data_IF_398443516839
#
_entry.id   IF_398443516839
#
_cell.length_a   1.000
_cell.length_b   1.000
_cell.length_c   1.000
_cell.angle_alpha   90.00
_cell.angle_beta   90.00
_cell.angle_gamma   90.00
#
_symmetry.space_group_name_H-M   'P 1'
#
loop_
_entity.id
_entity.type
_entity.pdbx_description
1 polymer ?
#
# COMPACT_ATOMS: atom_id res chain seq x y z
N UNK A 1 -16.22 0.70 -13.84
CA UNK A 1 -15.68 0.70 -12.37
C UNK A 1 -15.70 -0.96 -11.51
N UNK A 2 -16.45 -1.54 -11.44
CA UNK A 2 -17.29 -2.97 -11.04
C UNK A 2 -15.65 -4.01 -11.05
N UNK A 3 -15.39 -4.31 -12.63
CA UNK A 3 -14.44 -5.01 -13.44
C UNK A 3 -13.16 -4.81 -12.90
N UNK A 4 -12.63 -3.55 -13.12
CA UNK A 4 -11.34 -2.98 -12.51
C UNK A 4 -10.87 -2.91 -11.23
N UNK A 5 -12.05 -3.32 -10.75
CA UNK A 5 -12.18 -3.46 -8.58
C UNK A 5 -11.57 -4.42 -8.75
N UNK A 6 -12.91 -5.15 -9.37
CA UNK A 6 -12.44 -7.24 -9.08
C UNK A 6 -11.03 -7.67 -9.55
N UNK A 7 -10.34 -7.10 -10.73
CA UNK A 7 -9.04 -7.26 -11.33
C UNK A 7 -7.92 -6.81 -10.22
N UNK A 8 -8.25 -5.44 -9.89
CA UNK A 8 -7.02 -4.79 -8.51
C UNK A 8 -7.17 -6.09 -7.63
N UNK A 9 -8.50 -6.53 -6.56
CA UNK A 9 -8.99 -7.23 -5.79
C UNK A 9 -7.38 -8.48 -5.73
N UNK A 10 -8.17 -9.31 -7.22
CA UNK A 10 -6.70 -10.10 -7.25
C UNK A 10 -5.82 -9.90 -7.11
N UNK A 11 -4.93 -8.88 -7.99
CA UNK A 11 -4.08 -8.63 -8.08
C UNK A 11 -3.06 -8.62 -6.68
N UNK A 12 -4.36 -7.89 -5.89
CA UNK A 12 -3.81 -7.52 -4.19
C UNK A 12 -3.67 -9.08 -3.65
N UNK A 13 -4.72 -9.83 -3.85
CA UNK A 13 -4.36 -11.35 -3.07
C UNK A 13 -3.49 -11.77 -3.69
N UNK A 14 -2.96 -11.99 -4.86
CA UNK A 14 -1.97 -12.13 -5.42
C UNK A 14 -0.42 -12.16 -4.87
N UNK A 15 -0.38 -10.53 -4.84
CA UNK A 15 0.49 -9.64 -4.10
C UNK A 15 1.12 -10.19 -2.51
N UNK A 16 0.09 -10.42 -2.14
CA UNK A 16 0.27 -10.91 -0.78
C UNK A 16 0.20 -12.77 -0.86
N UNK A 17 -0.49 -13.33 -1.67
CA UNK A 17 0.08 -14.49 -1.51
C UNK A 17 1.91 -14.63 -1.79
N UNK A 18 2.19 -13.87 -2.52
CA UNK A 18 3.75 -14.32 -2.91
C UNK A 18 4.19 -13.40 -1.69
N UNK A 19 4.20 -12.28 -0.71
CA UNK A 19 5.02 -11.20 -0.48
C UNK A 19 4.69 -13.26 1.45
N UNK A 20 3.50 -13.40 1.50
CA UNK A 20 3.38 -14.02 2.78
C UNK A 20 4.31 -15.61 2.73
N UNK A 21 4.42 -16.07 1.83
CA UNK A 21 5.09 -17.39 0.99
C UNK A 21 6.81 -17.22 1.03
N UNK A 22 7.11 -15.91 0.78
CA UNK A 22 8.30 -15.73 0.64
C UNK A 22 9.50 -15.07 2.11
N UNK A 23 8.45 -14.49 2.76
CA UNK A 23 8.88 -14.00 4.14
C UNK A 23 8.74 -14.46 5.17
N UNK A 24 9.86 -15.51 5.91
CA UNK A 24 10.29 -16.81 6.89
C UNK A 24 9.78 -16.10 8.56
N UNK A 25 8.98 -14.82 8.66
CA UNK A 25 8.86 -14.74 9.93
C UNK A 25 8.11 -13.12 9.60
N UNK A 26 6.98 -13.08 9.37
CA UNK A 26 5.70 -12.49 9.22
C UNK A 26 4.32 -12.22 10.23
N UNK A 27 4.84 -12.07 11.48
CA UNK A 27 3.28 -11.94 12.77
C UNK A 27 2.59 -10.79 12.09
N UNK A 28 1.74 -11.19 10.89
CA UNK A 28 0.51 -10.28 10.35
C UNK A 28 -0.74 -11.17 10.91
N UNK A 29 -2.00 -10.43 10.83
CA UNK A 29 -3.14 -10.44 10.84
C UNK A 29 -3.89 -10.04 9.20
N UNK A 30 -4.80 -10.42 8.70
CA UNK A 30 -5.07 -10.01 7.86
C UNK A 30 -7.01 -10.56 7.79
N UNK A 31 -7.43 -9.14 7.45
CA UNK A 31 -9.20 -9.04 7.48
C UNK A 31 -9.32 -8.87 6.27
N UNK A 32 -10.29 -9.89 5.82
CA UNK A 32 -10.88 -9.90 4.40
C UNK A 32 -12.36 -9.77 4.63
N UNK A 33 -13.19 -8.66 3.99
CA UNK A 33 -14.81 -8.56 4.04
C UNK A 33 -14.89 -8.04 2.95
N UNK A 34 -16.35 -8.56 3.08
CA UNK A 34 -17.19 -8.38 1.57
C UNK A 34 -18.82 -7.63 2.61
N UNK A 35 -19.28 -6.67 1.70
CA UNK A 35 -20.36 -6.67 1.91
C UNK A 35 -21.04 -5.79 0.59
N UNK A 36 -22.42 -6.76 0.43
CA UNK A 36 -22.77 -6.33 -1.24
C UNK A 36 -21.88 -6.07 -1.81
N UNK A 37 -21.57 -4.75 -2.97
CA UNK A 37 -20.40 -4.94 -4.04
C UNK A 37 -19.03 -4.65 -3.09
N UNK A 38 -19.05 -3.95 -2.21
CA UNK A 38 -17.68 -3.52 -1.85
C UNK A 38 -16.92 -4.60 -1.06
N UNK A 39 -15.85 -4.02 -1.09
CA UNK A 39 -14.99 -5.12 -0.73
C UNK A 39 -13.78 -4.42 0.16
N UNK A 40 -12.84 -5.22 1.11
CA UNK A 40 -11.98 -4.21 2.57
C UNK A 40 -10.98 -5.69 2.31
N UNK A 41 -9.85 -4.86 2.20
CA UNK A 41 -8.59 -6.32 2.70
C UNK A 41 -7.59 -5.14 3.91
N UNK A 42 -7.45 -5.49 4.64
CA UNK A 42 -6.86 -4.79 5.83
C UNK A 42 -5.39 -5.73 6.60
N UNK A 43 -4.73 -5.30 6.21
CA UNK A 43 -3.39 -6.12 6.95
C UNK A 43 -2.69 -5.25 8.36
N UNK A 44 -2.46 -5.84 9.48
CA UNK A 44 -2.13 -5.14 10.53
C UNK A 44 -1.11 -6.50 11.25
N UNK A 45 -0.32 -5.54 11.75
CA UNK A 45 1.10 -6.85 12.45
C UNK A 45 0.44 -6.66 14.13
N UNK A 46 1.23 -6.86 14.90
CA UNK A 46 1.55 -7.22 16.41
C UNK A 46 1.64 -5.45 16.78
N UNK A 47 2.52 -4.17 16.30
CA UNK A 47 2.10 -3.26 16.43
C UNK A 47 1.48 -2.34 16.39
N UNK A 48 -0.01 -2.79 16.15
CA UNK A 48 -1.14 -2.01 15.62
C UNK A 48 -0.96 -0.97 14.38
N UNK A 49 0.18 -1.53 13.67
CA UNK A 49 0.56 -0.43 12.42
C UNK A 49 -0.44 -1.57 11.31
N UNK A 50 -1.04 -0.68 10.05
CA UNK A 50 -2.18 -1.15 9.16
C UNK A 50 -1.94 -0.46 8.04
N UNK A 51 -2.11 -1.34 6.84
CA UNK A 51 -2.44 -1.15 5.43
C UNK A 51 -3.24 -1.30 4.76
N UNK A 52 -4.66 -0.84 4.83
CA UNK A 52 -6.26 -1.43 4.40
C UNK A 52 -6.28 -0.82 3.17
N UNK A 53 -7.04 -1.72 2.42
CA UNK A 53 -7.44 -1.36 0.97
C UNK A 53 -8.96 -1.71 0.44
N UNK A 54 -9.31 -0.35 0.74
CA UNK A 54 -11.26 -0.22 0.92
C UNK A 54 -11.60 -0.23 -0.72
N UNK A 55 -12.44 -1.02 -1.50
CA UNK A 55 -13.23 -0.77 -2.62
C UNK A 55 -14.37 -0.68 -2.82
N UNK A 56 -15.17 0.86 -2.25
CA UNK A 56 -16.06 0.68 -1.71
C UNK A 56 -16.72 1.95 -3.08
N UNK A 57 -18.24 1.37 -3.51
CA UNK A 57 -19.00 2.13 -4.34
C UNK A 57 -18.51 2.27 -5.79
N UNK A 58 -17.94 3.36 -6.20
CA UNK A 58 -16.93 3.95 -7.54
C UNK A 58 -15.46 4.10 -6.87
N UNK A 59 -15.28 4.43 -5.62
CA UNK A 59 -13.77 4.77 -5.37
C UNK A 59 -12.89 3.50 -4.62
N UNK A 60 -11.64 3.60 -4.86
CA UNK A 60 -10.44 3.09 -4.12
C UNK A 60 -10.40 3.67 -3.08
N UNK A 61 -10.04 3.16 -1.63
CA UNK A 61 -9.65 3.96 -0.33
C UNK A 61 -8.40 3.27 -0.24
N UNK A 62 -7.52 4.09 0.43
CA UNK A 62 -6.48 3.26 0.95
C UNK A 62 -5.96 4.15 2.11
N UNK A 63 -5.81 3.20 3.58
CA UNK A 63 -5.49 4.24 4.71
C UNK A 63 -4.19 3.08 5.13
N UNK A 64 -3.26 4.31 5.50
CA UNK A 64 -2.51 3.58 6.46
C UNK A 64 -2.02 4.40 7.65
N UNK A 65 -2.27 3.40 8.52
CA UNK A 65 -2.21 3.85 10.15
C UNK A 65 -0.68 3.29 10.63
N UNK A 66 -0.08 4.12 11.61
CA UNK A 66 0.98 3.79 12.46
C UNK A 66 0.20 4.66 14.04
N UNK A 67 0.20 3.89 14.70
CA UNK A 67 0.01 4.59 16.13
C UNK A 67 0.48 5.46 16.64
N UNK A 68 2.16 6.43 15.89
CA UNK A 68 3.11 7.35 16.35
C UNK A 68 2.61 8.21 14.80
N UNK A 69 1.64 8.44 14.10
CA UNK A 69 1.87 8.84 12.84
C UNK A 69 0.44 9.57 12.89
N UNK A 70 -0.26 10.04 12.01
CA UNK A 70 -1.44 10.74 11.43
C UNK A 70 -1.88 9.95 10.13
N UNK A 71 -2.86 9.28 10.42
CA UNK A 71 -3.42 8.54 9.35
C UNK A 71 -3.30 9.09 7.92
N UNK A 72 -2.73 8.29 6.93
CA UNK A 72 -2.89 8.60 5.70
C UNK A 72 -3.93 7.97 4.85
N UNK A 73 -4.69 9.01 4.20
CA UNK A 73 -5.95 8.36 3.27
C UNK A 73 -5.70 9.02 1.48
N UNK A 74 -5.46 7.72 1.00
CA UNK A 74 -4.85 8.16 -0.46
C UNK A 74 -6.74 7.61 -1.21
N UNK A 75 -7.41 8.56 -2.29
CA UNK A 75 -8.65 8.03 -2.43
C UNK A 75 -8.21 8.19 -3.95
N UNK A 76 -9.03 7.04 -4.63
CA UNK A 76 -8.97 6.97 -6.08
C UNK A 76 -10.25 7.19 -6.07
N UNK A 77 -10.97 7.70 -6.83
CA UNK A 77 -12.19 8.35 -7.57
C UNK A 77 -12.35 8.53 -9.03
N UNK A 78 -11.43 8.90 -9.74
CA UNK A 78 -11.32 9.28 -11.29
C UNK A 78 -10.82 8.05 -12.12
N UNK A 79 -11.15 7.47 -13.03
CA UNK A 79 -10.67 6.74 -14.18
C UNK A 79 -9.26 6.86 -14.13
N UNK A 80 -9.23 7.87 -14.58
CA UNK A 80 -7.30 7.95 -14.28
C UNK A 80 -5.87 7.49 -13.44
N UNK A 81 -7.03 8.19 -12.36
CA UNK A 81 -6.07 7.57 -10.99
C UNK A 81 -6.23 6.27 -10.63
N UNK A 82 -7.34 5.67 -11.54
CA UNK A 82 -7.38 4.13 -10.65
C UNK A 82 -6.42 3.62 -12.05
N UNK A 83 -6.21 3.78 -12.88
CA UNK A 83 -5.39 3.06 -14.10
C UNK A 83 -3.76 3.22 -13.19
N UNK A 84 -3.15 3.34 -11.96
CA UNK A 84 -2.42 3.21 -11.06
C UNK A 84 -2.28 2.33 -9.95
N UNK A 85 -3.71 2.37 -9.46
CA UNK A 85 -3.95 1.77 -8.49
C UNK A 85 -2.86 0.67 -8.18
N UNK A 86 -3.18 -0.49 -9.08
CA UNK A 86 -2.35 -1.88 -8.95
C UNK A 86 -0.94 -1.40 -8.38
N UNK A 87 0.39 -0.25 -8.87
CA UNK A 87 1.12 -0.07 -8.57
C UNK A 87 1.38 0.50 -6.97
N UNK A 88 0.30 1.52 -6.97
CA UNK A 88 0.41 2.01 -5.50
C UNK A 88 0.27 0.87 -4.39
N UNK A 89 -0.79 0.04 -4.55
CA UNK A 89 -0.86 -1.40 -4.02
C UNK A 89 0.49 -2.07 -3.59
N UNK A 90 1.20 -2.17 -5.12
CA UNK A 90 2.22 -3.17 -4.94
C UNK A 90 3.19 -2.42 -3.95
N UNK A 91 3.19 -0.86 -4.39
CA UNK A 91 4.33 -0.14 -3.88
C UNK A 91 4.16 -0.05 -2.19
N UNK A 92 3.24 -0.02 -1.24
CA UNK A 92 2.97 0.10 -0.02
C UNK A 92 2.75 -1.36 0.52
N UNK A 93 2.75 -2.15 -0.30
CA UNK A 93 2.57 -3.88 0.43
C UNK A 93 4.12 -4.08 0.35
N UNK A 94 4.89 -3.82 -0.79
CA UNK A 94 6.54 -3.93 -0.51
C UNK A 94 7.07 -3.01 0.76
N UNK A 95 6.15 -1.89 1.18
CA UNK A 95 6.22 -0.97 2.17
C UNK A 95 6.57 -1.47 3.68
N UNK A 96 5.31 -2.13 3.79
CA UNK A 96 4.37 -2.87 4.81
C UNK A 96 5.36 -4.17 4.95
N UNK A 97 5.88 -5.08 4.52
CA UNK A 97 6.52 -6.39 4.24
C UNK A 97 7.74 -6.01 4.42
N UNK A 98 8.50 -5.61 3.76
CA UNK A 98 9.81 -5.46 3.73
C UNK A 98 10.57 -4.54 4.53
N UNK A 99 10.21 -3.26 5.05
CA UNK A 99 10.38 -2.31 5.65
C UNK A 99 10.18 -1.76 6.77
N UNK A 100 10.13 -0.89 7.83
CA UNK A 100 10.05 -0.60 8.61
C UNK A 100 8.82 0.75 8.42
N UNK A 101 8.26 -0.25 8.80
CA UNK A 101 6.21 0.57 8.50
C UNK A 101 6.17 2.09 8.79
N UNK A 102 6.96 2.52 10.38
CA UNK A 102 6.84 3.69 11.10
C UNK A 102 7.05 4.74 10.20
N UNK A 103 8.85 4.43 9.82
CA UNK A 103 9.32 5.04 9.12
C UNK A 103 9.21 5.52 7.48
N UNK A 104 8.51 4.64 7.21
CA UNK A 104 7.71 4.40 5.57
C UNK A 104 6.61 5.64 5.72
N UNK A 105 5.55 5.23 6.40
CA UNK A 105 4.58 6.35 6.61
C UNK A 105 5.10 7.90 7.28
N UNK A 106 5.81 7.76 8.12
CA UNK A 106 6.56 9.08 8.41
C UNK A 106 7.08 9.51 6.86
N UNK A 107 7.83 9.33 6.17
CA UNK A 107 8.34 9.33 4.94
C UNK A 107 7.23 9.91 3.78
N UNK A 108 6.06 9.06 3.77
CA UNK A 108 4.86 9.39 3.21
C UNK A 108 4.37 10.65 3.50
N UNK A 109 4.67 10.93 4.59
CA UNK A 109 3.88 12.01 5.01
C UNK A 109 4.04 13.64 4.85
N UNK A 110 5.05 13.84 4.35
CA UNK A 110 6.06 14.45 3.66
C UNK A 110 6.35 14.15 2.46
N UNK A 111 6.82 13.75 2.23
CA UNK A 111 6.95 13.32 0.31
C UNK A 111 6.07 13.57 -0.99
N UNK A 112 6.31 14.05 -1.94
CA UNK A 112 5.14 13.68 -3.04
C UNK A 112 5.37 12.43 -3.53
N UNK A 113 4.16 12.13 -2.95
CA UNK A 113 3.45 10.65 -2.56
C UNK A 113 3.85 10.09 -4.50
N UNK A 114 3.20 11.01 -5.76
CA UNK A 114 3.57 10.68 -6.89
C UNK A 114 4.56 10.85 -7.11
N UNK A 115 5.38 11.62 -7.21
CA UNK A 115 6.70 11.32 -7.18
C UNK A 115 7.37 9.74 -7.19
N UNK A 116 7.40 9.88 -5.89
CA UNK A 116 8.13 8.36 -5.19
C UNK A 116 6.96 7.09 -5.75
N UNK A 117 5.63 6.99 -6.16
CA UNK A 117 5.18 5.58 -7.24
C UNK A 117 5.64 5.97 -8.71
N UNK A 118 6.29 7.12 -9.12
CA UNK A 118 7.27 6.83 -10.56
C UNK A 118 8.20 6.98 -10.43
N UNK A 119 9.07 6.97 -9.27
CA UNK A 119 10.47 6.72 -9.03
C UNK A 119 10.62 4.78 -8.66
N UNK A 120 9.60 4.41 -7.80
CA UNK A 120 9.28 3.13 -7.76
C UNK A 120 8.98 2.24 -8.89
N UNK A 121 8.48 2.67 -10.16
CA UNK A 121 8.04 2.26 -11.48
C UNK A 121 8.94 2.37 -12.28
N UNK A 122 10.36 3.12 -11.96
CA UNK A 122 11.45 3.66 -12.71
C UNK A 122 12.87 2.69 -12.47
N UNK A 123 12.53 1.96 -10.98
CA UNK A 123 13.63 1.41 -10.05
C UNK A 123 14.65 2.06 -9.44
N UNK A 124 13.89 3.39 -9.19
CA UNK A 124 14.98 4.92 -9.25
C UNK A 124 14.48 4.90 -6.97
N UNK A 125 14.19 3.99 -6.88
CA UNK A 125 13.60 4.33 -5.56
C UNK A 125 14.94 3.49 -4.71
N UNK A 126 15.89 3.57 -3.61
CA UNK A 126 16.52 3.19 -2.71
C UNK A 126 15.71 2.91 -1.51
N UNK A 127 15.30 1.53 -1.65
CA UNK A 127 14.57 0.56 -0.57
C UNK A 127 15.72 0.26 0.60
N UNK A 128 16.74 0.59 0.46
CA UNK A 128 17.78 -0.17 1.47
C UNK A 128 17.35 0.34 3.33
N UNK A 129 17.31 1.55 3.30
CA UNK A 129 17.13 2.85 4.33
C UNK A 129 16.50 2.70 5.18
N UNK A 130 15.46 1.50 4.87
CA UNK A 130 14.45 1.00 6.39
C UNK A 130 13.07 2.38 5.98
N UNK A 131 13.01 3.01 4.61
CA UNK A 131 12.38 3.71 4.35
C UNK A 131 12.73 4.45 2.63
N UNK A 132 11.05 4.43 1.82
CA UNK A 132 11.54 4.73 0.14
C UNK A 132 12.43 6.31 0.21
N UNK A 133 13.55 5.95 -0.62
CA UNK A 133 14.70 7.82 -1.48
C UNK A 133 14.02 7.29 -2.73
N UNK A 134 14.66 8.96 -3.27
CA UNK A 134 15.17 8.57 -4.84
C UNK A 134 16.76 8.19 -4.46
N UNK A 135 16.89 7.31 -5.52
CA UNK A 135 18.68 6.96 -5.89
C UNK A 135 19.19 8.37 -6.19
N UNK A 136 20.46 8.74 -5.22
CA UNK A 136 21.17 9.90 -5.44
C UNK A 136 20.69 11.32 -5.07
N UNK A 137 19.56 11.36 -4.49
CA UNK A 137 18.96 12.57 -3.08
C UNK A 137 19.97 12.27 -2.44
N UNK A 138 21.06 13.00 -1.90
CA UNK A 138 21.57 13.62 -0.68
C UNK A 138 21.24 14.53 0.26
N UNK A 139 20.86 13.68 1.40
CA UNK A 139 20.28 14.77 2.27
C UNK A 139 21.26 15.69 2.41
#
# INVERSE_FOLDING_TARGET
>A
MKTYKNHVINLTQQYLTELINHNEEVNIRMFYSTFEEDQYISILNDQDQEVSFNFVNDSIEIELIDPLCEKILITFDTVEQTAKVHQVIKFLLDLFFKFNWHESVAALSVADFWELIKNYEEDKLDMTFGYPRIVGSNS
#
